data_IF_829304085302
#
_entry.id   IF_829304085302
#
_cell.length_a   1.000
_cell.length_b   1.000
_cell.length_c   1.000
_cell.angle_alpha   90.00
_cell.angle_beta   90.00
_cell.angle_gamma   90.00
#
_symmetry.space_group_name_H-M   'P 1'
#
loop_
_entity.id
_entity.type
_entity.pdbx_description
1 polymer ?
#
# COMPACT_ATOMS: atom_id res chain seq x y z
N UNK A 1 -100.67 -13.09 -12.00
CA UNK A 1 -100.15 -13.54 -12.33
C UNK A 1 -98.83 -12.23 -12.27
N UNK A 2 -98.04 -12.89 -11.67
CA UNK A 2 -97.02 -12.09 -10.90
C UNK A 2 -95.38 -11.95 -11.38
N UNK A 3 -94.72 -10.90 -11.62
CA UNK A 3 -93.75 -10.32 -12.12
C UNK A 3 -93.01 -9.66 -10.98
N UNK A 4 -91.68 -10.96 -10.73
CA UNK A 4 -90.70 -10.19 -9.72
C UNK A 4 -89.62 -9.70 -10.56
N UNK A 5 -89.25 -8.50 -10.44
CA UNK A 5 -88.30 -7.62 -10.45
C UNK A 5 -86.74 -7.85 -9.51
N UNK A 6 -85.70 -8.68 -10.11
CA UNK A 6 -84.62 -8.57 -9.48
C UNK A 6 -83.82 -7.39 -9.86
N UNK A 7 -83.09 -6.86 -8.85
CA UNK A 7 -82.06 -6.03 -8.49
C UNK A 7 -80.99 -6.44 -8.60
N UNK A 8 -79.93 -6.02 -9.60
CA UNK A 8 -79.26 -6.74 -9.15
C UNK A 8 -78.16 -4.94 -8.55
N UNK A 9 -77.19 -5.18 -7.48
CA UNK A 9 -76.54 -4.87 -7.29
C UNK A 9 -74.81 -4.76 -7.24
N UNK A 10 -74.56 -3.60 -8.35
CA UNK A 10 -72.99 -3.81 -8.53
C UNK A 10 -72.14 -3.18 -7.48
N UNK A 11 -71.35 -4.02 -6.94
CA UNK A 11 -70.19 -3.01 -6.10
C UNK A 11 -69.38 -3.20 -6.79
N UNK A 12 -68.94 -2.01 -7.12
CA UNK A 12 -67.92 -1.35 -7.64
C UNK A 12 -66.12 -1.19 -6.39
N UNK A 13 -65.66 -2.35 -6.22
CA UNK A 13 -64.44 -2.38 -5.45
C UNK A 13 -63.10 -1.26 -6.41
N UNK A 14 -62.99 0.18 -5.56
CA UNK A 14 -62.38 1.18 -5.71
C UNK A 14 -60.73 0.53 -4.97
N UNK A 15 -60.14 0.01 -6.27
CA UNK A 15 -58.57 -0.25 -5.94
C UNK A 15 -57.96 0.82 -5.63
N UNK A 16 -57.37 1.07 -4.35
CA UNK A 16 -56.56 2.14 -3.80
C UNK A 16 -55.02 1.72 -4.08
N UNK A 17 -54.56 2.16 -5.13
CA UNK A 17 -52.88 1.78 -5.61
C UNK A 17 -52.20 2.43 -4.79
N UNK A 18 -51.82 2.10 -3.29
CA UNK A 18 -50.84 2.57 -1.99
C UNK A 18 -49.52 2.67 -3.05
N UNK A 19 -48.68 4.05 -3.87
CA UNK A 19 -47.90 4.32 -4.47
C UNK A 19 -46.66 4.29 -3.30
N UNK A 20 -45.77 3.44 -2.39
CA UNK A 20 -45.41 3.78 -1.67
C UNK A 20 -43.98 4.73 -2.47
N UNK A 21 -43.69 5.99 -1.88
CA UNK A 21 -42.82 7.00 -2.24
C UNK A 21 -41.36 5.95 -1.98
N UNK A 22 -40.38 5.42 -3.03
CA UNK A 22 -39.11 5.09 -2.88
C UNK A 22 -38.97 6.30 -2.13
N UNK A 23 -38.39 6.19 -1.24
CA UNK A 23 -37.51 7.31 -0.10
C UNK A 23 -36.07 7.26 -0.59
N UNK A 24 -35.44 8.17 -1.88
CA UNK A 24 -34.55 8.29 -2.44
C UNK A 24 -34.21 8.71 -1.24
N UNK A 25 -32.56 7.75 -0.45
CA UNK A 25 -31.62 8.34 0.19
C UNK A 25 -31.31 9.23 -0.49
N UNK A 26 -30.92 10.34 1.03
CA UNK A 26 -30.97 11.83 0.91
C UNK A 26 -29.32 12.05 1.36
N UNK A 27 -28.90 12.26 0.09
CA UNK A 27 -27.35 12.57 -0.64
C UNK A 27 -26.78 13.00 0.67
N UNK A 28 -25.76 13.03 1.27
CA UNK A 28 -24.83 13.36 2.39
C UNK A 28 -23.19 13.32 2.04
N UNK A 29 -22.97 14.98 2.11
CA UNK A 29 -21.51 14.88 1.81
C UNK A 29 -20.81 16.10 3.26
N UNK A 30 -19.25 15.17 3.15
CA UNK A 30 -18.62 16.05 3.80
C UNK A 30 -17.52 16.95 3.03
N UNK A 31 -16.88 18.29 3.15
CA UNK A 31 -16.68 19.14 2.51
C UNK A 31 -15.15 18.16 1.38
N UNK A 32 -15.20 18.27 0.16
CA UNK A 32 -14.34 17.60 -0.73
C UNK A 32 -14.99 16.79 -1.58
N UNK A 33 -16.88 16.64 -1.27
CA UNK A 33 -17.34 15.80 -2.02
C UNK A 33 -18.38 16.54 -2.55
N UNK A 34 -19.14 16.51 -3.55
CA UNK A 34 -20.42 17.30 -4.32
C UNK A 34 -21.31 15.90 -5.12
N UNK A 35 -21.93 16.70 -5.80
CA UNK A 35 -22.63 16.07 -7.11
C UNK A 35 -22.04 15.46 -8.12
N UNK A 36 -21.06 15.96 -8.48
CA UNK A 36 -20.09 16.18 -9.59
C UNK A 36 -18.28 15.39 -9.66
N UNK A 37 -18.32 15.45 -8.08
CA UNK A 37 -16.64 15.72 -7.72
C UNK A 37 -16.45 15.18 -6.13
N UNK A 38 -15.59 14.17 -6.47
CA UNK A 38 -15.00 13.93 -5.05
C UNK A 38 -13.44 14.44 -5.21
N UNK A 39 -12.71 15.36 -4.38
CA UNK A 39 -11.53 15.48 -3.64
C UNK A 39 -10.89 14.82 -3.44
N UNK A 40 -9.37 14.44 -3.74
CA UNK A 40 -8.28 13.29 -2.66
C UNK A 40 -7.49 13.81 -2.95
N UNK A 41 -7.05 14.12 -1.81
CA UNK A 41 -5.46 14.68 -1.09
C UNK A 41 -4.20 13.69 -1.49
N UNK A 42 -3.21 14.10 -1.75
CA UNK A 42 -1.94 13.09 -1.57
C UNK A 42 -0.91 13.91 -1.32
N UNK A 43 -0.02 13.15 -0.42
CA UNK A 43 1.52 14.12 -1.04
C UNK A 43 2.18 12.80 -0.90
N UNK A 44 3.53 12.84 -2.09
CA UNK A 44 3.79 11.45 -2.66
C UNK A 44 5.19 12.50 -3.05
N UNK A 45 6.44 11.48 -2.17
CA UNK A 45 8.05 12.41 -3.26
C UNK A 45 8.12 12.43 -4.56
N UNK A 46 7.78 13.36 -5.31
CA UNK A 46 8.75 13.08 -6.37
C UNK A 46 9.33 13.78 -6.60
N UNK A 47 10.39 14.82 -5.59
CA UNK A 47 12.09 15.22 -5.84
C UNK A 47 12.14 14.37 -4.38
N UNK A 48 13.51 14.85 -4.44
CA UNK A 48 14.48 14.26 -3.14
C UNK A 48 14.82 12.75 -3.23
N UNK A 49 15.40 12.29 -2.19
CA UNK A 49 16.15 10.89 -1.72
C UNK A 49 15.06 9.83 -2.30
N UNK A 50 13.59 9.88 -2.00
CA UNK A 50 12.53 8.82 -1.97
C UNK A 50 11.97 9.01 -3.33
N UNK A 51 12.72 9.96 -4.07
CA UNK A 51 11.53 10.21 -5.81
C UNK A 51 11.78 8.87 -6.58
N UNK A 52 12.28 7.58 -6.57
CA UNK A 52 11.93 6.74 -6.93
C UNK A 52 10.61 6.04 -7.06
N UNK A 53 9.62 6.54 -5.37
CA UNK A 53 8.32 6.07 -5.03
C UNK A 53 7.08 6.93 -5.79
N UNK A 54 7.93 8.19 -6.16
CA UNK A 54 6.73 8.93 -7.05
C UNK A 54 6.06 8.83 -8.19
N UNK A 55 6.50 7.75 -8.58
CA UNK A 55 6.33 6.15 -9.88
C UNK A 55 4.88 6.29 -9.43
N UNK A 56 4.08 6.26 -8.12
CA UNK A 56 3.23 5.57 -7.17
C UNK A 56 2.16 5.90 -7.29
N UNK A 57 2.75 7.72 -6.97
CA UNK A 57 1.65 8.68 -7.29
C UNK A 57 1.06 9.03 -9.17
N UNK A 58 1.94 8.87 -9.50
CA UNK A 58 2.04 9.03 -10.89
C UNK A 58 1.02 7.62 -11.67
N UNK A 59 1.08 6.89 -11.19
CA UNK A 59 0.42 5.92 -11.33
C UNK A 59 -1.43 5.40 -10.62
N UNK A 60 -1.11 6.29 -9.31
CA UNK A 60 -2.75 6.71 -9.00
C UNK A 60 -3.46 7.91 -9.74
N UNK A 61 -2.50 8.54 -10.04
CA UNK A 61 -3.11 9.65 -11.00
C UNK A 61 -3.92 8.84 -12.66
N UNK A 62 -2.92 7.97 -12.91
CA UNK A 62 -3.31 7.47 -14.43
C UNK A 62 -4.54 6.80 -14.35
N UNK A 63 -4.79 5.84 -12.96
CA UNK A 63 -5.89 5.66 -12.75
C UNK A 63 -7.23 6.17 -12.23
N UNK A 64 -7.04 7.26 -11.43
CA UNK A 64 -8.44 8.25 -11.48
C UNK A 64 -8.82 8.76 -12.38
N UNK A 65 -7.78 8.96 -13.58
CA UNK A 65 -8.04 9.51 -14.92
C UNK A 65 -8.67 7.98 -15.69
N UNK A 66 -8.71 7.25 -15.63
CA UNK A 66 -9.26 5.89 -16.61
C UNK A 66 -10.84 5.56 -15.77
N UNK A 67 -10.55 5.76 -14.39
CA UNK A 67 -12.25 5.96 -14.11
C UNK A 67 -12.81 7.31 -14.29
N UNK A 68 -12.13 8.36 -14.22
CA UNK A 68 -13.40 9.78 -14.82
C UNK A 68 -13.49 9.24 -16.28
N UNK A 69 -12.69 8.83 -16.99
CA UNK A 69 -13.16 8.83 -18.04
C UNK A 69 -14.49 7.57 -18.80
N UNK A 70 -14.44 6.60 -17.69
CA UNK A 70 -15.48 5.49 -17.39
C UNK A 70 -16.78 5.81 -17.09
N UNK A 71 -16.86 7.19 -16.43
CA UNK A 71 -18.42 8.23 -16.08
C UNK A 71 -17.85 8.61 -14.79
N UNK A 72 -16.85 8.33 -13.85
CA UNK A 72 -16.53 8.20 -12.45
C UNK A 72 -17.28 7.01 -11.48
N UNK A 73 -17.31 7.58 -10.52
CA UNK A 73 -18.07 6.99 -9.09
C UNK A 73 -19.12 7.37 -8.98
N UNK A 74 -20.18 6.90 -9.40
CA UNK A 74 -21.90 7.42 -9.57
C UNK A 74 -22.19 8.59 -10.33
N UNK A 75 -21.15 8.56 -11.32
CA UNK A 75 -21.47 10.21 -11.75
C UNK A 75 -20.67 11.38 -11.56
N UNK A 76 -19.72 11.06 -10.06
CA UNK A 76 -18.64 11.77 -9.77
C UNK A 76 -17.58 11.74 -10.03
N UNK A 77 -16.68 13.01 -10.73
CA UNK A 77 -15.39 12.61 -10.64
C UNK A 77 -14.18 12.85 -9.93
N UNK A 78 -13.21 11.99 -10.26
CA UNK A 78 -12.44 12.21 -8.47
C UNK A 78 -11.10 13.51 -9.33
N UNK A 79 -10.99 14.23 -8.18
CA UNK A 79 -10.32 15.22 -8.56
C UNK A 79 -9.07 14.77 -7.75
N UNK A 80 -8.37 14.22 -8.14
CA UNK A 80 -6.76 14.23 -7.47
C UNK A 80 -5.60 15.47 -7.52
N UNK A 81 -5.45 15.75 -5.94
CA UNK A 81 -4.48 16.54 -5.68
C UNK A 81 -3.34 16.15 -4.90
N UNK A 82 -2.54 15.81 -6.11
CA UNK A 82 -0.89 15.14 -5.28
C UNK A 82 -0.08 16.13 -5.22
N UNK A 83 0.77 16.22 -4.34
CA UNK A 83 1.23 17.23 -4.22
C UNK A 83 2.96 16.77 -3.55
N UNK A 84 4.04 17.15 -4.02
CA UNK A 84 5.74 16.99 -4.19
C UNK A 84 5.93 17.47 -2.63
N UNK A 85 6.29 16.09 -1.66
CA UNK A 85 7.05 16.81 -0.28
C UNK A 85 8.59 16.74 0.02
N UNK A 86 8.93 16.08 -1.36
CA UNK A 86 10.65 15.49 -1.21
C UNK A 86 10.74 14.71 -0.28
N UNK A 87 9.96 13.80 0.58
CA UNK A 87 10.11 13.29 1.66
C UNK A 87 10.62 13.95 2.84
N UNK A 88 10.07 14.88 3.05
CA UNK A 88 10.25 15.55 3.99
C UNK A 88 9.05 16.01 4.84
N UNK A 89 9.07 15.18 6.37
CA UNK A 89 8.06 15.97 7.53
C UNK A 89 7.72 16.89 7.58
N UNK A 90 8.83 18.20 7.78
CA UNK A 90 8.47 19.15 7.60
C UNK A 90 7.16 19.96 6.33
N UNK A 91 7.47 19.15 5.47
CA UNK A 91 6.76 20.20 3.80
C UNK A 91 5.78 19.15 4.17
N UNK A 92 5.51 17.69 3.93
CA UNK A 92 4.57 16.59 4.64
C UNK A 92 3.23 17.68 5.57
N UNK A 93 4.10 18.64 6.48
CA UNK A 93 2.81 19.08 7.47
C UNK A 93 2.13 20.18 6.70
N UNK A 94 2.91 20.72 5.85
CA UNK A 94 2.28 21.43 5.01
C UNK A 94 1.25 21.49 4.34
N UNK A 95 1.86 20.69 3.17
CA UNK A 95 1.14 20.02 1.73
C UNK A 95 0.13 19.07 2.61
N UNK A 96 -0.30 18.83 4.07
CA UNK A 96 -1.42 17.98 4.72
C UNK A 96 -2.85 19.08 4.93
N UNK A 97 -1.52 20.29 5.67
CA UNK A 97 -2.43 21.71 5.77
C UNK A 97 -3.23 22.31 5.27
N UNK A 98 -2.46 22.57 3.98
CA UNK A 98 -3.01 23.33 2.58
C UNK A 98 -4.29 21.48 1.71
N UNK A 99 -4.06 20.78 2.04
CA UNK A 99 -4.92 19.59 1.57
C UNK A 99 -6.67 19.49 2.03
N UNK A 100 -5.82 19.85 3.16
CA UNK A 100 -7.42 19.93 4.56
C UNK A 100 -8.03 21.66 4.50
N UNK A 101 -7.33 22.29 4.84
CA UNK A 101 -7.75 23.26 4.91
C UNK A 101 -8.43 24.72 3.97
N UNK A 102 -7.43 24.49 2.78
CA UNK A 102 -7.29 25.22 1.61
C UNK A 102 -7.99 24.49 0.64
N UNK A 103 -7.84 23.20 -0.14
CA UNK A 103 -8.37 22.67 -1.05
C UNK A 103 -9.60 22.09 -0.83
N UNK A 104 -9.85 21.53 0.69
CA UNK A 104 -11.08 20.81 1.66
C UNK A 104 -10.88 19.48 0.59
N UNK A 105 -10.17 18.87 0.49
CA UNK A 105 -9.99 16.91 0.35
C UNK A 105 -11.17 16.27 1.44
N UNK A 106 -11.89 15.63 0.27
CA UNK A 106 -12.76 14.64 1.23
C UNK A 106 -11.64 13.76 2.19
N UNK A 107 -10.55 13.19 1.70
CA UNK A 107 -9.92 12.62 2.35
C UNK A 107 -8.59 12.58 1.82
N UNK A 108 -7.61 12.39 2.79
CA UNK A 108 -5.99 11.85 2.21
C UNK A 108 -5.43 11.01 2.20
N UNK A 109 -5.10 10.46 1.18
CA UNK A 109 -4.81 9.20 0.37
C UNK A 109 -3.11 9.18 0.21
N UNK A 110 -3.00 7.53 0.27
CA UNK A 110 -1.56 7.14 0.25
C UNK A 110 -0.93 8.11 0.20
N UNK A 111 -0.28 8.97 1.54
CA UNK A 111 0.80 9.83 2.39
C UNK A 111 1.71 8.90 2.23
N UNK A 112 2.86 9.26 1.36
CA UNK A 112 3.90 7.98 1.27
C UNK A 112 5.24 8.38 2.76
N UNK A 113 5.34 7.11 3.12
CA UNK A 113 6.51 7.03 3.92
C UNK A 113 6.17 7.35 5.76
N UNK A 114 6.83 6.55 6.44
CA UNK A 114 6.55 6.63 7.76
C UNK A 114 6.41 7.87 8.64
N UNK A 115 8.06 8.69 8.27
CA UNK A 115 7.74 9.70 9.21
C UNK A 115 7.34 10.61 8.34
N UNK A 116 6.75 10.70 7.34
CA UNK A 116 5.38 11.85 7.02
C UNK A 116 4.24 11.88 7.68
N UNK A 117 3.89 10.11 7.52
CA UNK A 117 3.23 9.94 8.10
C UNK A 117 2.81 10.22 9.59
N UNK A 118 4.08 10.01 10.46
CA UNK A 118 3.71 10.07 11.66
C UNK A 118 3.94 11.75 12.00
N UNK A 119 3.91 12.34 11.05
CA UNK A 119 4.30 14.08 11.75
C UNK A 119 2.74 14.28 11.71
N UNK A 120 1.96 14.17 10.35
CA UNK A 120 0.66 14.41 10.39
C UNK A 120 -0.46 13.61 11.12
N UNK A 121 -0.15 12.21 11.49
CA UNK A 121 -1.04 11.56 12.05
C UNK A 121 -1.76 12.14 13.12
N UNK A 122 -1.69 12.47 14.75
CA UNK A 122 -2.51 13.32 15.30
C UNK A 122 -3.14 14.36 14.90
N UNK A 123 -2.78 15.36 13.50
CA UNK A 123 -3.74 16.25 13.11
C UNK A 123 -4.81 15.94 12.49
N UNK A 124 -4.42 14.67 11.44
CA UNK A 124 -5.32 14.41 10.87
C UNK A 124 -6.60 13.46 11.30
N UNK A 125 -6.28 13.04 12.42
CA UNK A 125 -7.26 12.37 13.59
C UNK A 125 -8.22 13.60 14.06
N UNK A 126 -7.21 14.50 14.93
CA UNK A 126 -8.18 15.32 15.58
C UNK A 126 -8.84 16.48 14.22
N UNK A 127 -8.96 16.69 13.55
CA UNK A 127 -9.28 17.26 12.16
C UNK A 127 -10.54 16.03 11.49
N UNK A 128 -10.66 14.83 11.76
CA UNK A 128 -11.62 14.38 11.68
C UNK A 128 -11.23 13.63 9.59
N UNK A 129 -10.72 13.74 9.48
CA UNK A 129 -9.79 14.00 7.98
C UNK A 129 -9.51 12.26 7.88
N UNK A 130 -9.59 11.58 6.63
CA UNK A 130 -9.23 10.54 6.93
C UNK A 130 -7.87 10.50 6.32
N UNK A 131 -7.01 9.63 6.97
CA UNK A 131 -5.64 9.22 6.28
C UNK A 131 -5.30 7.98 5.86
N UNK A 132 -5.95 8.03 4.39
CA UNK A 132 -6.22 6.52 4.07
C UNK A 132 -5.79 6.16 3.38
N UNK A 133 -4.85 4.44 3.60
CA UNK A 133 -3.83 3.01 2.78
C UNK A 133 -3.34 4.22 2.86
N UNK A 134 -2.35 4.60 3.78
CA UNK A 134 -1.30 5.26 4.05
C UNK A 134 -0.46 3.93 3.45
N UNK A 135 1.11 4.85 2.44
CA UNK A 135 2.08 4.16 1.75
C UNK A 135 3.30 3.71 3.03
N UNK A 136 2.81 3.19 3.73
CA UNK A 136 3.74 2.59 5.06
C UNK A 136 3.00 1.35 6.00
N UNK A 137 4.03 0.14 5.68
CA UNK A 137 3.87 -0.75 6.50
C UNK A 137 3.94 -0.33 7.79
N UNK A 138 4.42 0.23 9.03
CA UNK A 138 4.81 0.55 10.15
C UNK A 138 3.34 -0.09 11.12
N UNK A 139 3.84 -0.79 11.98
CA UNK A 139 3.01 -1.40 13.24
C UNK A 139 1.81 -0.67 13.58
N UNK A 140 2.35 0.66 13.53
CA UNK A 140 1.47 1.59 14.38
C UNK A 140 0.07 2.04 13.57
N UNK A 141 0.06 1.52 12.05
CA UNK A 141 -1.10 2.26 11.54
C UNK A 141 -2.25 0.97 11.44
N UNK A 142 -2.27 0.06 12.56
CA UNK A 142 -3.26 -1.12 12.64
C UNK A 142 -3.86 -0.11 14.24
N UNK A 143 -4.51 0.95 14.74
CA UNK A 143 -4.61 0.99 15.89
C UNK A 143 -6.34 1.98 15.74
N UNK A 144 -6.69 0.98 15.21
CA UNK A 144 -8.20 1.63 15.36
C UNK A 144 -9.33 2.56 16.31
N UNK A 145 -8.68 2.11 17.71
CA UNK A 145 -9.35 2.84 18.80
C UNK A 145 -8.30 4.06 19.13
N UNK A 146 -7.17 4.15 19.11
CA UNK A 146 -6.50 5.51 19.23
C UNK A 146 -6.65 6.57 18.13
N UNK A 147 -6.51 5.88 17.13
CA UNK A 147 -6.54 6.37 15.75
C UNK A 147 -7.74 5.89 14.61
N UNK A 148 -9.05 6.29 14.68
CA UNK A 148 -10.09 5.85 13.72
C UNK A 148 -9.73 5.87 12.55
N UNK A 149 -9.08 7.35 12.41
CA UNK A 149 -8.72 8.23 11.05
C UNK A 149 -7.91 7.96 10.08
N UNK A 150 -7.08 6.88 10.39
CA UNK A 150 -5.87 6.82 10.12
C UNK A 150 -5.91 4.98 9.57
N UNK A 151 -5.67 4.53 7.89
CA UNK A 151 -5.50 2.92 8.04
C UNK A 151 -4.40 2.76 7.03
N UNK A 152 -3.86 2.01 7.79
CA UNK A 152 -2.41 1.29 6.31
C UNK A 152 -3.36 0.35 4.92
N UNK A 153 -2.42 0.13 4.80
CA UNK A 153 -2.62 -1.01 3.24
C UNK A 153 -1.87 -1.80 2.71
N UNK A 154 -0.61 -2.06 3.04
CA UNK A 154 0.47 -2.85 2.66
C UNK A 154 0.87 -3.49 4.16
N UNK A 155 1.73 -4.77 3.94
CA UNK A 155 2.01 -5.84 4.87
C UNK A 155 2.65 -4.97 5.88
N UNK A 156 2.49 -5.69 7.44
CA UNK A 156 3.41 -4.79 8.74
C UNK A 156 4.69 -5.09 8.50
N UNK A 157 5.62 -4.30 8.73
CA UNK A 157 6.96 -4.38 8.40
C UNK A 157 7.15 -5.41 9.35
N UNK A 158 7.18 -5.20 10.55
CA UNK A 158 7.32 -5.97 11.99
C UNK A 158 6.96 -7.56 11.83
N UNK A 159 6.02 -7.78 10.94
CA UNK A 159 5.77 -9.06 10.77
C UNK A 159 6.51 -9.43 9.90
N UNK A 160 6.91 -8.76 8.03
CA UNK A 160 7.98 -8.93 7.31
C UNK A 160 9.38 -9.45 7.89
N UNK A 161 9.79 -8.99 8.95
CA UNK A 161 11.31 -9.05 9.13
C UNK A 161 10.93 -10.46 10.52
N UNK A 162 9.90 -10.78 10.70
CA UNK A 162 9.71 -11.85 11.67
C UNK A 162 9.55 -13.36 10.89
N UNK A 163 8.95 -12.80 9.12
CA UNK A 163 9.14 -14.09 8.73
C UNK A 163 10.49 -14.62 8.13
N UNK A 164 11.39 -12.74 7.56
CA UNK A 164 13.06 -13.36 7.57
C UNK A 164 13.44 -14.26 8.37
N UNK A 165 12.88 -13.93 9.31
CA UNK A 165 13.67 -14.26 11.16
C UNK A 165 13.91 -15.66 11.00
N UNK A 166 12.64 -16.13 10.95
CA UNK A 166 11.96 -17.79 10.84
C UNK A 166 13.05 -18.14 9.94
N UNK A 167 12.72 -17.56 8.77
CA UNK A 167 13.64 -18.47 7.35
C UNK A 167 14.96 -18.39 7.83
N UNK A 168 15.77 -17.64 8.64
CA UNK A 168 17.04 -17.20 8.71
C UNK A 168 17.75 -18.29 9.73
N UNK A 169 16.63 -18.68 10.90
CA UNK A 169 17.10 -19.88 11.84
C UNK A 169 16.21 -21.10 11.70
N UNK A 170 15.79 -21.36 10.40
CA UNK A 170 15.58 -22.43 9.56
C UNK A 170 16.54 -23.18 8.71
N UNK A 171 17.32 -22.11 8.03
CA UNK A 171 18.07 -22.19 7.09
C UNK A 171 19.67 -22.29 7.31
N UNK A 172 19.92 -21.16 8.58
CA UNK A 172 21.33 -20.83 9.10
C UNK A 172 21.44 -20.74 10.27
N UNK A 173 20.67 -21.87 11.13
CA UNK A 173 20.77 -21.54 12.64
C UNK A 173 21.89 -20.71 13.23
N UNK A 174 22.79 -20.63 12.61
CA UNK A 174 24.43 -20.15 13.45
C UNK A 174 25.34 -18.90 12.45
N UNK A 175 23.60 -18.11 11.94
CA UNK A 175 24.22 -16.83 10.99
C UNK A 175 24.79 -15.58 12.10
N UNK A 176 25.56 -14.77 11.32
CA UNK A 176 26.32 -13.86 11.96
C UNK A 176 25.29 -12.76 11.29
N UNK A 177 24.45 -11.92 11.92
CA UNK A 177 23.64 -10.80 10.73
C UNK A 177 24.17 -9.52 10.80
N UNK A 178 24.26 -8.83 9.75
CA UNK A 178 24.28 -7.50 9.66
C UNK A 178 22.76 -6.67 9.44
N UNK A 179 22.70 -5.43 9.83
CA UNK A 179 21.36 -5.07 9.78
C UNK A 179 21.70 -3.47 9.23
N UNK A 180 21.60 -3.22 8.12
CA UNK A 180 21.57 -1.55 7.64
C UNK A 180 19.83 -1.28 7.27
N UNK A 181 19.21 -0.09 8.52
CA UNK A 181 18.33 0.20 8.46
C UNK A 181 18.45 1.96 8.22
N UNK A 182 17.33 2.52 7.74
CA UNK A 182 16.98 4.21 8.14
C UNK A 182 16.76 4.55 9.31
N UNK A 183 17.79 5.21 9.59
CA UNK A 183 17.27 6.10 11.16
C UNK A 183 15.83 6.37 11.74
N UNK A 184 14.90 6.24 11.39
CA UNK A 184 13.65 6.51 11.54
C UNK A 184 12.57 5.64 12.27
N UNK A 185 11.15 5.59 12.31
CA UNK A 185 10.25 5.01 12.65
C UNK A 185 10.43 3.52 11.78
N UNK A 186 10.35 4.04 10.72
CA UNK A 186 10.70 3.02 9.25
C UNK A 186 11.56 1.94 9.75
N UNK A 187 12.77 2.43 9.87
CA UNK A 187 13.93 1.20 10.10
C UNK A 187 13.56 0.54 11.45
N UNK A 188 13.13 1.51 12.38
CA UNK A 188 13.43 0.46 13.64
C UNK A 188 12.16 -0.22 13.94
N UNK A 189 10.93 -0.01 13.44
CA UNK A 189 9.71 -1.07 13.16
C UNK A 189 9.93 -2.44 12.69
N UNK A 190 11.10 -2.32 11.11
CA UNK A 190 11.23 -3.44 10.64
C UNK A 190 12.76 -4.01 11.74
N UNK A 191 13.49 -3.40 12.80
CA UNK A 191 14.46 -3.84 13.33
C UNK A 191 14.14 -4.27 14.39
N UNK A 192 12.69 -4.05 15.10
CA UNK A 192 12.25 -4.56 16.07
C UNK A 192 11.32 -6.02 15.69
N UNK A 193 11.15 -6.26 14.58
CA UNK A 193 10.49 -7.29 13.89
C UNK A 193 11.56 -8.36 13.64
N UNK A 194 12.20 -7.68 13.56
CA UNK A 194 13.52 -8.79 13.05
C UNK A 194 13.73 -9.46 14.42
N UNK A 195 14.43 -8.78 15.42
CA UNK A 195 14.60 -9.03 17.11
C UNK A 195 13.68 -10.10 17.62
N UNK A 196 12.59 -9.56 17.33
CA UNK A 196 11.02 -10.40 17.92
C UNK A 196 11.05 -11.95 17.08
N UNK A 197 11.18 -11.84 16.00
CA UNK A 197 11.23 -12.69 15.27
C UNK A 197 12.39 -14.15 15.45
N UNK A 198 13.80 -13.53 15.81
CA UNK A 198 14.96 -13.84 16.21
C UNK A 198 15.02 -14.21 17.97
N UNK A 199 14.05 -13.73 19.02
CA UNK A 199 13.80 -14.16 19.85
C UNK A 199 15.08 -14.57 20.97
N UNK A 200 15.37 -15.32 21.66
CA UNK A 200 16.54 -15.07 22.37
C UNK A 200 17.82 -15.44 21.27
N UNK A 201 17.59 -15.89 20.31
CA UNK A 201 18.89 -15.86 19.68
C UNK A 201 18.97 -14.41 18.46
N UNK A 202 18.60 -13.25 19.49
CA UNK A 202 18.91 -12.02 18.55
C UNK A 202 20.38 -12.03 19.09
N UNK A 203 21.05 -12.50 19.67
CA UNK A 203 22.74 -12.29 19.64
C UNK A 203 23.15 -12.58 17.97
N UNK A 204 22.42 -12.95 17.34
CA UNK A 204 22.79 -13.51 16.32
C UNK A 204 23.20 -11.99 15.45
N UNK A 205 22.87 -10.98 15.60
CA UNK A 205 22.95 -9.51 14.97
C UNK A 205 24.59 -9.16 16.06
N UNK A 206 25.31 -9.12 14.52
CA UNK A 206 26.68 -9.06 15.06
C UNK A 206 27.24 -7.48 14.66
N UNK A 207 26.29 -7.36 13.80
CA UNK A 207 25.95 -5.55 13.64
C UNK A 207 24.58 -4.79 13.07
N UNK A 208 24.55 -3.59 14.01
CA UNK A 208 23.16 -2.56 13.46
C UNK A 208 24.28 -1.43 12.92
N UNK A 209 23.37 -1.05 11.88
CA UNK A 209 24.14 0.29 11.19
C UNK A 209 23.03 0.71 10.57
N UNK A 210 23.04 2.20 10.71
CA UNK A 210 21.67 3.15 10.42
C UNK A 210 22.68 4.31 9.23
N UNK A 211 21.66 4.34 8.81
CA UNK A 211 21.55 6.03 7.50
C UNK A 211 20.67 6.82 8.11
N UNK A 212 20.59 8.19 7.50
CA UNK A 212 20.34 9.20 7.19
C UNK A 212 19.73 9.56 6.08
N UNK A 213 18.36 9.61 5.96
CA UNK A 213 17.75 9.75 4.55
C UNK A 213 18.62 11.09 4.00
N UNK A 214 19.41 11.77 4.79
CA UNK A 214 20.19 12.94 3.90
C UNK A 214 21.85 12.69 3.64
N UNK A 215 22.15 11.40 3.61
CA UNK A 215 23.34 10.99 3.64
C UNK A 215 23.59 10.67 2.16
N UNK A 216 24.76 11.26 1.17
CA UNK A 216 24.72 10.66 -0.13
C UNK A 216 25.09 9.47 -0.57
N UNK A 217 25.49 8.81 0.39
CA UNK A 217 26.13 7.13 0.18
C UNK A 217 25.84 6.25 1.34
N UNK A 218 25.73 4.99 0.99
CA UNK A 218 25.69 4.19 2.42
C UNK A 218 26.96 3.13 2.02
N UNK A 219 28.33 3.64 1.43
CA UNK A 219 29.20 3.21 1.47
C UNK A 219 29.55 2.73 2.97
N UNK A 220 30.24 3.50 3.49
CA UNK A 220 31.11 3.00 4.80
C UNK A 220 30.41 2.78 5.85
N UNK A 221 28.52 2.34 5.43
CA UNK A 221 28.17 1.03 6.40
C UNK A 221 27.85 -0.43 5.92
N UNK A 222 28.14 -0.09 4.16
CA UNK A 222 28.30 -1.45 4.12
C UNK A 222 29.90 -2.05 4.36
N UNK A 223 30.88 -1.24 4.16
CA UNK A 223 32.39 -1.48 5.06
C UNK A 223 32.24 -2.01 6.22
N UNK A 224 31.61 -1.50 6.92
CA UNK A 224 31.58 -2.08 8.67
C UNK A 224 30.83 -3.02 8.76
N UNK A 225 29.64 -3.41 7.75
CA UNK A 225 28.71 -4.63 7.88
C UNK A 225 29.59 -5.97 7.41
N UNK A 226 30.74 -5.57 6.42
CA UNK A 226 31.48 -6.58 5.84
C UNK A 226 32.91 -6.68 7.22
N UNK A 227 33.36 -6.17 7.43
CA UNK A 227 34.34 -5.96 8.68
C UNK A 227 33.26 -6.34 9.87
N UNK A 228 32.20 -6.73 10.43
CA UNK A 228 31.56 -7.38 11.80
C UNK A 228 31.83 -8.59 10.89
N UNK A 229 32.20 -9.02 10.05
CA UNK A 229 31.72 -10.52 9.84
C UNK A 229 30.73 -11.43 9.23
N UNK A 230 29.76 -10.08 9.22
CA UNK A 230 28.18 -11.12 9.01
C UNK A 230 28.12 -11.50 7.73
N UNK A 231 27.50 -12.96 7.43
CA UNK A 231 27.56 -13.92 6.63
C UNK A 231 26.11 -13.60 5.94
N UNK A 232 24.98 -12.91 7.01
CA UNK A 232 23.71 -12.59 6.12
C UNK A 232 23.37 -11.17 6.76
N UNK A 233 22.69 -10.26 5.50
CA UNK A 233 22.16 -9.00 5.23
C UNK A 233 21.26 -8.79 5.07
N UNK A 234 20.69 -8.16 6.45
CA UNK A 234 19.26 -7.41 6.36
C UNK A 234 19.36 -6.42 5.87
N UNK A 235 18.95 -5.67 5.03
CA UNK A 235 19.03 -4.50 3.97
C UNK A 235 17.45 -3.79 4.33
N UNK A 236 17.47 -3.26 5.63
CA UNK A 236 15.72 -2.52 5.40
C UNK A 236 16.07 -0.72 5.09
N UNK A 237 16.12 -0.74 3.91
CA UNK A 237 16.88 0.97 2.83
C UNK A 237 15.48 0.83 2.00
N UNK A 238 15.30 2.23 1.42
CA UNK A 238 14.53 2.86 0.77
C UNK A 238 15.60 2.91 -0.92
N UNK A 239 14.38 2.87 -1.56
CA UNK A 239 14.71 2.28 -3.01
C UNK A 239 16.35 2.92 -3.34
N UNK A 240 17.21 4.18 -3.24
CA UNK A 240 17.96 4.99 -3.47
C UNK A 240 19.40 3.85 -2.97
N UNK A 241 19.14 3.99 -1.32
CA UNK A 241 19.66 3.11 -0.63
C UNK A 241 20.32 1.64 -0.70
N UNK A 242 18.83 1.26 -1.03
CA UNK A 242 18.90 -0.11 -1.58
C UNK A 242 19.91 -0.87 -2.38
N UNK A 243 19.98 0.21 -3.93
CA UNK A 243 20.95 0.09 -4.92
C UNK A 243 22.08 -0.14 -4.57
N UNK A 244 22.30 1.66 -3.87
CA UNK A 244 23.83 1.31 -3.35
C UNK A 244 23.99 0.51 -2.15
N UNK A 245 23.65 0.30 -1.41
CA UNK A 245 23.75 -1.21 -0.38
C UNK A 245 24.10 -2.64 -1.53
N UNK A 246 23.03 -2.41 -2.20
CA UNK A 246 23.90 -3.79 -3.25
C UNK A 246 25.05 -3.35 -3.95
N UNK A 247 24.93 -2.53 -4.65
CA UNK A 247 26.14 -2.82 -5.73
C UNK A 247 27.06 -2.14 -4.81
N UNK A 248 27.54 -1.78 -3.59
CA UNK A 248 28.64 -1.33 -2.83
C UNK A 248 28.99 -3.09 -2.08
N UNK A 249 28.35 -3.82 -1.88
CA UNK A 249 28.47 -5.26 -1.28
C UNK A 249 29.14 -6.33 -2.33
N UNK A 250 28.74 -6.08 -3.75
CA UNK A 250 28.65 -6.49 -4.65
C UNK A 250 30.71 -6.11 -4.92
N UNK A 251 30.88 -4.90 -5.31
CA UNK A 251 32.04 -4.31 -5.58
C UNK A 251 33.17 -4.84 -4.38
N UNK A 252 32.67 -4.75 -2.94
CA UNK A 252 33.86 -4.78 -2.44
C UNK A 252 33.90 -6.30 -1.73
N UNK A 253 33.55 -6.99 -2.82
CA UNK A 253 33.07 -8.44 -2.86
C UNK A 253 32.74 -9.53 -1.29
N UNK A 254 31.92 -8.67 -1.19
CA UNK A 254 31.31 -9.06 0.35
C UNK A 254 30.05 -9.71 -0.19
N UNK A 255 29.81 -11.05 -0.02
CA UNK A 255 29.00 -12.12 -0.82
C UNK A 255 27.49 -12.69 0.55
N UNK A 256 27.32 -11.82 1.85
CA UNK A 256 26.07 -12.28 2.50
C UNK A 256 25.50 -13.37 1.56
N UNK A 257 24.07 -14.06 2.61
CA UNK A 257 22.74 -14.15 2.08
C UNK A 257 22.19 -13.02 2.32
N UNK A 258 21.35 -12.36 1.49
CA UNK A 258 20.84 -10.95 1.53
C UNK A 258 19.43 -10.62 1.61
N UNK A 259 18.74 -10.25 2.60
CA UNK A 259 17.09 -9.97 2.56
C UNK A 259 16.89 -8.82 2.29
N UNK A 260 16.06 -8.58 1.39
CA UNK A 260 15.74 -7.20 1.27
C UNK A 260 14.24 -6.85 1.79
N UNK A 261 14.01 -5.45 2.15
CA UNK A 261 12.48 -5.44 2.85
C UNK A 261 11.93 -5.13 1.16
N UNK A 262 10.70 -5.11 1.43
CA UNK A 262 9.80 -5.54 0.08
C UNK A 262 9.03 -4.24 -0.48
N UNK A 263 9.52 -3.08 -0.02
CA UNK A 263 9.22 -1.53 -0.58
C UNK A 263 10.31 -1.74 -1.17
N UNK A 264 11.68 -1.89 -1.31
CA UNK A 264 12.22 -1.74 -2.25
C UNK A 264 12.88 -3.19 -3.28
N UNK A 265 12.06 -3.40 -3.45
CA UNK A 265 12.24 -5.04 -4.08
C UNK A 265 11.90 -4.83 -5.37
N UNK A 266 11.69 -3.47 -6.42
CA UNK A 266 10.97 -3.36 -7.76
C UNK A 266 12.60 -3.66 -8.35
N UNK A 267 12.60 -4.12 -9.44
CA UNK A 267 13.80 -4.43 -10.76
C UNK A 267 13.58 -3.64 -11.34
N UNK A 268 12.53 -2.69 -11.95
CA UNK A 268 13.01 -1.38 -12.81
C UNK A 268 13.45 -0.64 -11.81
N UNK A 269 13.38 -0.23 -10.72
CA UNK A 269 13.56 1.38 -10.21
C UNK A 269 14.32 1.25 -8.91
N UNK A 270 14.77 -0.36 -8.64
CA UNK A 270 15.79 -0.72 -7.47
C UNK A 270 17.24 -1.49 -8.11
N UNK A 271 16.74 -2.43 -8.13
CA UNK A 271 17.42 -3.95 -9.02
C UNK A 271 17.98 -3.58 -10.13
N UNK A 272 17.35 -2.90 -11.07
CA UNK A 272 18.09 -2.41 -12.68
C UNK A 272 19.20 -1.03 -12.25
N UNK A 273 19.12 -0.04 -11.78
CA UNK A 273 19.98 0.80 -11.09
C UNK A 273 21.25 0.23 -10.21
N UNK A 274 21.10 -0.53 -9.21
CA UNK A 274 21.83 -1.45 -8.72
C UNK A 274 23.06 -2.53 -9.57
N UNK A 275 22.02 -3.15 -10.60
CA UNK A 275 23.13 -3.99 -11.23
C UNK A 275 22.36 -5.37 -11.08
N UNK A 276 21.48 -5.81 -11.94
CA UNK A 276 20.91 -7.58 -12.44
C UNK A 276 21.68 -8.22 -11.57
N UNK A 277 23.04 -8.42 -12.22
CA UNK A 277 23.91 -9.55 -12.18
C UNK A 277 24.57 -9.41 -10.12
N UNK A 278 24.47 -8.10 -10.13
CA UNK A 278 24.80 -7.73 -8.53
C UNK A 278 23.74 -8.25 -7.77
N UNK A 279 22.56 -8.03 -8.08
CA UNK A 279 20.97 -8.88 -7.10
C UNK A 279 21.06 -10.18 -7.15
N UNK A 280 21.62 -10.81 -7.73
CA UNK A 280 21.27 -12.46 -7.98
C UNK A 280 21.46 -13.34 -6.57
N UNK A 281 20.49 -13.95 -6.25
CA UNK A 281 20.40 -14.21 -4.72
C UNK A 281 19.42 -13.74 -4.09
N UNK A 282 19.65 -12.67 -3.94
CA UNK A 282 18.67 -11.43 -2.53
C UNK A 282 17.32 -12.26 -2.40
N UNK A 283 16.89 -12.61 -0.98
CA UNK A 283 15.54 -13.16 -0.68
C UNK A 283 15.06 -11.81 -0.36
N UNK A 284 13.35 -11.51 -1.00
CA UNK A 284 12.44 -10.65 -0.32
C UNK A 284 11.14 -11.35 -0.19
N UNK A 285 10.14 -10.87 -0.01
CA UNK A 285 8.94 -10.82 0.19
C UNK A 285 7.90 -10.10 -0.63
N UNK A 286 6.55 -10.89 -1.06
CA UNK A 286 5.29 -9.91 -1.90
C UNK A 286 4.43 -10.39 -1.12
N UNK A 287 3.07 -9.68 -1.76
CA UNK A 287 2.26 -9.91 -1.63
C UNK A 287 1.15 -9.62 -2.80
N UNK A 288 1.63 -9.27 -3.78
CA UNK A 288 1.07 -8.58 -5.36
C UNK A 288 2.18 -9.26 -6.27
N UNK A 289 1.27 -9.80 -7.39
CA UNK A 289 2.35 -9.60 -8.82
C UNK A 289 3.07 -9.25 -9.31
N UNK A 290 4.47 -9.72 -9.40
CA UNK A 290 5.79 -9.03 -10.11
C UNK A 290 5.54 -8.88 -11.46
N UNK A 291 5.19 -7.39 -12.20
CA UNK A 291 5.58 -8.01 -13.51
C UNK A 291 6.66 -8.14 -14.25
N UNK A 292 7.67 -8.04 -13.93
CA UNK A 292 8.72 -9.08 -14.58
C UNK A 292 8.51 -10.86 -14.69
N UNK A 293 7.77 -11.22 -13.76
CA UNK A 293 7.45 -13.02 -13.80
C UNK A 293 6.64 -13.54 -14.67
N UNK A 294 7.13 -14.13 -15.57
CA UNK A 294 6.73 -14.79 -17.15
C UNK A 294 5.64 -15.59 -16.76
N UNK A 295 5.22 -15.87 -15.70
CA UNK A 295 4.49 -17.15 -14.92
C UNK A 295 2.84 -16.42 -15.01
N UNK A 296 2.85 -14.86 -15.00
CA UNK A 296 1.68 -13.91 -14.87
C UNK A 296 1.21 -13.34 -16.35
N UNK A 297 2.04 -13.94 -17.79
CA UNK A 297 2.05 -13.30 -19.34
C UNK A 297 0.80 -13.76 -19.73
N UNK A 298 -0.24 -14.85 -19.09
CA UNK A 298 -1.13 -15.23 -19.93
C UNK A 298 -2.48 -14.76 -18.34
N UNK A 299 -1.97 -14.11 -17.19
CA UNK A 299 -2.33 -14.06 -16.09
C UNK A 299 -3.98 -12.60 -16.60
N UNK A 300 -5.22 -12.91 -16.52
CA UNK A 300 -6.13 -11.33 -16.92
C UNK A 300 -6.38 -10.48 -15.82
N UNK A 301 -5.71 -10.20 -14.94
CA UNK A 301 -5.15 -9.12 -13.96
C UNK A 301 -3.98 -8.59 -14.18
N UNK A 302 -2.74 -9.04 -14.56
CA UNK A 302 -1.41 -8.27 -14.87
C UNK A 302 -1.99 -7.88 -16.58
N UNK A 303 -2.85 -8.90 -17.48
CA UNK A 303 -3.13 -7.79 -18.86
C UNK A 303 -3.73 -6.92 -18.44
N UNK A 304 -5.06 -6.72 -17.71
CA UNK A 304 -5.47 -5.56 -17.63
C UNK A 304 -4.74 -4.61 -17.16
N UNK A 305 -3.58 -4.57 -15.85
CA UNK A 305 -2.50 -3.62 -15.50
C UNK A 305 -1.53 -3.49 -16.90
N UNK A 306 -1.40 -3.85 -17.98
CA UNK A 306 -0.35 -4.06 -18.91
C UNK A 306 -1.31 -2.91 -20.10
N UNK A 307 -2.53 -3.00 -20.03
CA UNK A 307 -3.51 -2.57 -21.08
C UNK A 307 -3.62 -1.02 -20.66
N UNK A 308 -3.55 -1.43 -19.15
CA UNK A 308 -4.02 0.02 -18.22
C UNK A 308 -2.72 1.12 -18.95
N UNK A 309 -1.57 0.61 -18.66
CA UNK A 309 -0.22 1.57 -18.07
C UNK A 309 0.04 1.91 -19.95
N UNK A 310 -0.57 1.02 -20.99
CA UNK A 310 0.30 1.30 -22.33
C UNK A 310 -1.37 2.16 -22.62
N UNK A 311 -2.44 2.52 -21.95
CA UNK A 311 -3.11 3.49 -22.56
C UNK A 311 -2.98 4.94 -21.52
N UNK A 312 -3.48 4.70 -20.35
CA UNK A 312 -3.58 6.05 -18.96
C UNK A 312 -2.23 6.46 -18.61
N UNK A 313 -0.82 5.37 -18.61
CA UNK A 313 0.44 5.40 -18.04
C UNK A 313 1.75 5.35 -19.13
N UNK A 314 1.84 5.90 -20.35
CA UNK A 314 2.64 4.64 -21.39
C UNK A 314 3.75 4.85 -20.87
N UNK A 315 4.42 6.40 -20.39
CA UNK A 315 5.72 6.43 -19.72
C UNK A 315 6.23 5.95 -18.55
N UNK A 316 5.13 5.10 -17.79
CA UNK A 316 5.60 4.16 -16.66
C UNK A 316 6.55 2.93 -17.10
N UNK A 317 7.37 2.66 -16.15
CA UNK A 317 8.21 1.27 -16.77
C UNK A 317 6.82 -0.06 -16.48
N UNK A 318 7.04 -1.23 -17.55
CA UNK A 318 6.00 -2.16 -17.03
C UNK A 318 7.39 -3.27 -16.12
N UNK A 319 8.24 -2.99 -15.76
CA UNK A 319 9.20 -3.26 -14.97
C UNK A 319 9.42 -3.19 -13.70
N UNK A 320 8.81 -2.05 -13.31
CA UNK A 320 8.13 -1.29 -12.48
C UNK A 320 7.37 -2.15 -11.37
N UNK A 321 7.23 -2.58 -10.03
CA UNK A 321 6.11 -2.57 -9.14
C UNK A 321 5.57 -2.29 -8.45
N UNK A 322 6.48 -0.39 -8.38
CA UNK A 322 5.36 0.43 -7.74
C UNK A 322 4.15 1.28 -8.70
N UNK A 323 4.06 0.84 -9.58
CA UNK A 323 3.24 0.80 -10.65
C UNK A 323 2.03 0.05 -10.70
N UNK A 324 2.45 -1.17 -10.11
CA UNK A 324 1.17 -2.40 -9.47
C UNK A 324 0.71 -1.54 -8.39
N UNK A 325 1.40 -1.24 -7.16
CA UNK A 325 1.03 -0.83 -5.80
C UNK A 325 0.14 0.15 -6.41
N UNK A 326 0.63 1.61 -6.45
CA UNK A 326 -0.50 2.17 -6.97
C UNK A 326 -1.13 2.01 -7.91
N UNK A 327 -1.85 0.91 -9.17
CA UNK A 327 -2.64 0.61 -9.64
C UNK A 327 -3.74 0.06 -8.45
N UNK A 328 -2.88 -0.87 -7.39
CA UNK A 328 -4.08 -1.94 -6.69
C UNK A 328 -4.47 -1.30 -5.52
N UNK A 329 -3.85 -0.17 -5.37
CA UNK A 329 -4.41 0.59 -3.70
C UNK A 329 -5.15 1.66 -4.32
N UNK A 330 -5.30 2.67 -5.62
CA UNK A 330 -6.37 2.87 -6.23
C UNK A 330 -7.38 2.69 -6.51
N UNK A 331 -7.64 1.23 -7.42
CA UNK A 331 -8.71 0.12 -7.21
C UNK A 331 -9.44 0.15 -5.69
N UNK A 332 -8.59 -0.04 -4.50
CA UNK A 332 -9.24 -0.39 -3.46
C UNK A 332 -9.69 0.88 -2.72
N UNK A 333 -9.01 2.08 -3.03
CA UNK A 333 -9.98 3.73 -2.90
C UNK A 333 -10.87 3.87 -3.60
N UNK A 334 -11.20 3.00 -4.75
CA UNK A 334 -12.42 3.60 -5.32
C UNK A 334 -13.61 2.42 -5.27
N UNK A 335 -13.31 1.10 -5.21
CA UNK A 335 -14.00 0.22 -4.63
C UNK A 335 -14.73 0.68 -3.01
N UNK A 336 -13.82 1.49 -2.26
CA UNK A 336 -14.36 2.37 -0.81
C UNK A 336 -15.36 3.16 -1.44
N UNK A 337 -15.23 4.41 -2.45
CA UNK A 337 -16.15 5.28 -3.02
C UNK A 337 -17.34 4.85 -3.54
N UNK A 338 -17.17 3.53 -4.04
CA UNK A 338 -18.46 2.92 -4.71
C UNK A 338 -19.31 2.33 -3.71
N UNK A 339 -18.51 1.49 -2.22
CA UNK A 339 -19.21 1.37 -1.48
C UNK A 339 -20.20 2.58 -0.56
N UNK A 340 -19.41 3.93 -0.39
CA UNK A 340 -20.23 4.86 -0.12
C UNK A 340 -21.41 5.20 -0.67
N UNK A 341 -21.56 5.15 -2.12
CA UNK A 341 -23.19 5.50 -2.33
C UNK A 341 -22.75 6.94 -2.72
N UNK A 342 -24.11 7.88 -2.39
CA UNK A 342 -24.56 8.92 -1.95
C UNK A 342 -24.17 9.75 -0.74
N UNK A 343 -23.72 8.77 0.09
CA UNK A 343 -23.20 8.98 1.78
C UNK A 343 -21.82 9.48 1.44
N UNK A 344 -21.07 10.26 1.20
CA UNK A 344 -19.57 10.95 0.61
C UNK A 344 -19.57 11.53 2.31
N UNK A 345 -19.56 11.21 3.10
CA UNK A 345 -19.10 11.38 4.90
C UNK A 345 -17.89 11.22 5.21
N UNK A 346 -17.35 12.14 5.68
CA UNK A 346 -15.73 11.21 6.19
C UNK A 346 -15.69 9.67 7.13
N UNK A 347 -16.73 10.00 7.89
CA UNK A 347 -17.16 8.81 8.82
C UNK A 347 -17.63 7.65 7.79
N UNK A 348 -18.38 7.85 6.69
CA UNK A 348 -18.61 6.64 5.98
C UNK A 348 -17.82 6.31 5.28
N UNK A 349 -16.56 7.01 4.48
CA UNK A 349 -15.55 6.23 3.98
C UNK A 349 -14.54 5.54 4.76
N UNK A 350 -14.60 6.38 5.95
CA UNK A 350 -13.70 5.58 6.94
C UNK A 350 -14.35 3.84 7.58
N UNK A 351 -16.21 4.29 7.70
CA UNK A 351 -16.43 3.06 7.61
C UNK A 351 -16.79 1.71 6.47
N UNK A 352 -16.79 2.22 5.39
CA UNK A 352 -16.44 1.43 4.20
C UNK A 352 -15.07 1.04 4.13
N UNK A 353 -14.21 1.63 4.40
CA UNK A 353 -12.97 1.28 4.19
C UNK A 353 -12.49 0.29 5.06
N UNK A 354 -12.83 0.09 6.10
CA UNK A 354 -13.19 -0.89 7.45
C UNK A 354 -13.70 -1.54 7.28
N UNK A 355 -14.73 -2.32 6.06
CA UNK A 355 -15.70 -3.27 5.55
C UNK A 355 -15.52 -4.04 4.29
N UNK A 356 -14.46 -3.76 3.75
CA UNK A 356 -13.64 -4.37 2.38
C UNK A 356 -13.49 -6.31 2.89
N UNK A 357 -14.57 -6.68 2.56
CA UNK A 357 -14.68 -8.14 2.12
C UNK A 357 -14.07 -9.32 1.18
N UNK A 358 -13.11 -9.58 1.45
CA UNK A 358 -12.18 -10.36 0.36
C UNK A 358 -11.77 -9.57 -1.13
N UNK A 359 -11.82 -8.74 -0.93
CA UNK A 359 -11.91 -7.55 -2.21
C UNK A 359 -10.21 -8.27 -2.95
N UNK A 360 -10.59 -8.14 -4.16
CA UNK A 360 -9.37 -8.93 -5.31
C UNK A 360 -8.93 -7.45 -6.28
N UNK A 361 -7.37 -7.00 -6.04
CA UNK A 361 -7.32 -5.85 -6.88
C UNK A 361 -7.35 -6.52 -8.28
N UNK A 362 -7.20 -7.42 -8.76
CA UNK A 362 -6.85 -8.54 -9.86
C UNK A 362 -5.09 -8.20 -9.68
N UNK A 363 -4.51 -7.76 -8.92
CA UNK A 363 -2.97 -8.24 -8.91
C UNK A 363 -2.06 -8.92 -7.62
N UNK A 364 -2.96 -9.08 -6.98
CA UNK A 364 -2.84 -10.29 -5.94
C UNK A 364 -2.33 -11.13 -6.03
N UNK A 365 -1.01 -11.65 -4.81
CA UNK A 365 -0.92 -13.13 -5.32
C UNK A 365 -2.27 -13.85 -5.28
N UNK A 366 -2.54 -15.19 -5.54
CA UNK A 366 -3.17 -16.48 -5.24
C UNK A 366 -3.45 -16.49 -3.82
N UNK A 367 -4.73 -16.15 -3.20
CA UNK A 367 -4.66 -16.65 -1.69
C UNK A 367 -4.84 -15.08 -1.28
N UNK A 368 -4.04 -14.36 -1.39
CA UNK A 368 -3.82 -12.66 -0.86
C UNK A 368 -5.37 -11.85 -1.20
N UNK A 369 -5.71 -11.37 -0.02
CA UNK A 369 -7.13 -10.83 -0.27
C UNK A 369 -7.38 -9.60 0.66
N UNK A 370 -7.84 -8.36 -0.09
CA UNK A 370 -8.26 -7.43 0.86
C UNK A 370 -9.43 -7.55 2.46
N UNK A 371 -9.14 -7.80 3.39
CA UNK A 371 -9.96 -7.69 4.46
C UNK A 371 -9.72 -6.97 5.25
N UNK A 372 -11.23 -5.68 5.97
CA UNK A 372 -10.75 -5.17 6.59
C UNK A 372 -11.95 -5.14 7.70
N UNK A 373 -11.80 -4.80 9.10
CA UNK A 373 -13.06 -4.56 10.06
C UNK A 373 -13.14 -3.55 10.47
N UNK A 374 -13.72 -2.62 11.33
CA UNK A 374 -14.07 -1.86 12.60
C UNK A 374 -12.58 -1.82 13.83
N UNK A 375 -12.26 -3.59 13.55
CA UNK A 375 -10.82 -3.82 14.90
C UNK A 375 -9.68 -3.87 14.04
N UNK A 376 -9.75 -4.24 13.09
CA UNK A 376 -8.80 -4.47 12.26
C UNK A 376 -8.18 -3.59 10.90
N UNK A 377 -7.51 -2.50 10.76
CA UNK A 377 -7.12 -1.82 9.97
C UNK A 377 -5.74 -2.11 8.86
N UNK A 378 -5.63 -3.49 9.04
CA UNK A 378 -4.48 -4.03 8.12
C UNK A 378 -5.26 -5.06 7.18
N UNK A 379 -5.36 -4.03 5.73
CA UNK A 379 -5.89 -5.03 5.02
C UNK A 379 -5.29 -6.24 4.60
N UNK A 380 -4.26 -5.68 3.83
CA UNK A 380 -3.35 -7.11 3.43
C UNK A 380 -2.07 -7.97 4.64
N UNK A 381 -2.35 -8.96 5.51
CA UNK A 381 -1.66 -9.43 6.35
C UNK A 381 -1.07 -11.03 5.94
N UNK A 382 -0.74 -11.54 4.43
CA UNK A 382 0.18 -12.37 3.79
C UNK A 382 1.05 -11.97 2.72
N UNK A 383 2.27 -12.94 3.12
CA UNK A 383 3.11 -12.67 1.79
C UNK A 383 3.83 -14.14 1.61
N UNK A 384 4.55 -13.25 0.48
CA UNK A 384 5.14 -14.59 0.13
C UNK A 384 6.67 -14.75 -0.27
N UNK A 385 7.59 -15.66 0.28
CA UNK A 385 8.94 -15.26 0.01
C UNK A 385 9.38 -15.73 -1.40
N UNK A 386 10.47 -14.35 -2.07
CA UNK A 386 11.10 -14.84 -2.79
C UNK A 386 12.04 -14.63 -3.22
N UNK A 387 13.03 -14.93 -4.14
CA UNK A 387 14.79 -15.01 -4.61
C UNK A 387 14.08 -14.54 -5.96
N UNK A 388 15.68 -13.61 -6.21
CA UNK A 388 15.70 -12.58 -7.43
C UNK A 388 16.88 -13.45 -7.89
N UNK A 389 16.55 -14.33 -9.39
CA UNK A 389 17.23 -15.10 -10.17
C UNK A 389 18.25 -14.39 -11.00
N UNK A 390 18.23 -12.77 -10.97
CA UNK A 390 19.02 -11.96 -12.49
C UNK A 390 18.17 -11.94 -13.03
N UNK A 391 17.14 -11.75 -13.32
CA UNK A 391 16.19 -11.18 -14.46
C UNK A 391 14.34 -11.23 -13.77
N UNK A 392 14.25 -11.79 -13.17
CA UNK A 392 12.78 -11.98 -12.13
C UNK A 392 12.69 -12.57 -10.63
N UNK A 393 11.50 -12.25 -10.12
CA UNK A 393 11.62 -12.63 -8.69
C UNK A 393 11.14 -14.21 -8.90
N UNK A 394 11.34 -15.09 -8.10
CA UNK A 394 11.00 -16.52 -8.29
C UNK A 394 10.58 -17.12 -6.78
N UNK A 395 9.13 -16.47 -6.70
CA UNK A 395 8.76 -17.01 -5.92
C UNK A 395 8.89 -19.02 -5.38
N UNK A 396 8.91 -18.68 -3.42
CA UNK A 396 9.28 -20.48 -3.06
C UNK A 396 8.21 -20.19 -1.59
N UNK A 397 8.27 -21.53 -0.97
CA UNK A 397 7.66 -21.86 0.42
C UNK A 397 6.06 -21.09 -0.11
N UNK A 398 5.36 -21.48 0.81
CA UNK A 398 3.69 -21.02 1.35
C UNK A 398 3.69 -20.18 1.07
N UNK A 399 2.67 -19.22 0.72
CA UNK A 399 1.94 -17.78 0.99
C UNK A 399 1.64 -17.97 3.03
N UNK A 400 2.46 -17.52 3.70
CA UNK A 400 2.66 -17.26 4.64
C UNK A 400 1.64 -16.12 5.93
N UNK A 401 0.70 -16.57 6.39
CA UNK A 401 -0.50 -15.41 7.13
C UNK A 401 0.59 -14.75 8.22
N UNK A 402 0.34 -13.39 8.29
CA UNK A 402 0.88 -12.92 9.61
C UNK A 402 0.00 -12.86 10.97
N UNK A 403 -1.07 -13.30 11.00
CA UNK A 403 -1.81 -13.34 11.58
C UNK A 403 -2.27 -14.93 12.61
N UNK A 404 -1.52 -15.73 11.90
CA UNK A 404 -0.80 -17.22 12.15
C UNK A 404 0.22 -16.80 12.87
N UNK A 405 -0.01 -17.05 13.92
CA UNK A 405 0.57 -16.60 15.02
C UNK A 405 1.82 -18.12 15.52
#
# INVERSE_FOLDING_TARGET
MSVKRLLGCATATLALTLTVPSALAQKKYDPGASDTEIKVGNTMPYSGPASAYGTIGKAEAAYFRKVNDEGGINGRKINFISLDDGYSPPRTVEMARRLVEQDEVLLVFQTLGTPSNTAIHKYMNAKKVPQLFVATGATKWNDPQNYPWTMGWQPNYQTETRIYAKHILATRPNAKIGVLYQNDDYGKDYLKGLKDGLGDKAKMIVAEVSYEVSDPTVDSQIVQLQGSGADVFVNITTPKFAAQAIRKAYDIGWKPVQYLNNVSQSVGSVLTPAGLEKSVGIISSNYGKDPTDPQWDNDPGMNEWRAFMKKYYPDGSLTDNFNVYGYSVARTLVQVLKQCGDNLTRENVMRQAANLKDFDTGMGLPGIRINTSPTDFAPIQAVQLMSFDGKTWVRFGEVIDAAAR
#
